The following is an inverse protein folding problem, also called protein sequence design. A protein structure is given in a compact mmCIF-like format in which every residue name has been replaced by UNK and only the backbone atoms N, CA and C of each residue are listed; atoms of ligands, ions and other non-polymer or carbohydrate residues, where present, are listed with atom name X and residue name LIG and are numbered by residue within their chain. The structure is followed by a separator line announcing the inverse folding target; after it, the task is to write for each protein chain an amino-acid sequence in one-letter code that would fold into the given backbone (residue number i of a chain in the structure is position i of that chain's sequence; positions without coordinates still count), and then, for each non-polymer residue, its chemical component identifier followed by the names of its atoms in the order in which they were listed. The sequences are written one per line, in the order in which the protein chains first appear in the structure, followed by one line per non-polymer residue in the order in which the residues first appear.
data_IF_927688220358
#
_entry.id   IF_927688220358
#
_cell.length_a   1.000
_cell.length_b   1.000
_cell.length_c   1.000
_cell.angle_alpha   90.00
_cell.angle_beta   90.00
_cell.angle_gamma   90.00
#
_symmetry.space_group_name_H-M   'P 1'
#
loop_
_entity.id
_entity.type
_entity.pdbx_description
1 polymer ?
#
# COMPACT_ATOMS: atom_id res chain seq x y z
N UNK A 1 -4.81 11.15 -1.47
CA UNK A 1 -4.79 10.91 -2.62
C UNK A 1 -3.98 9.81 -3.26
N UNK A 2 -2.23 10.16 -2.86
CA UNK A 2 -1.58 8.89 -3.71
C UNK A 2 -1.72 7.29 -3.38
N UNK A 3 -2.42 7.59 -1.70
CA UNK A 3 -2.70 6.08 -1.46
C UNK A 3 -4.15 5.54 -2.15
N UNK A 4 -5.02 6.44 -2.60
CA UNK A 4 -5.53 6.13 -3.74
C UNK A 4 -5.14 5.70 -5.02
N UNK A 5 -4.32 6.24 -5.29
CA UNK A 5 -3.56 6.39 -6.53
C UNK A 5 -2.63 5.18 -6.85
N UNK A 6 -2.60 4.37 -5.66
CA UNK A 6 -1.74 3.40 -5.77
C UNK A 6 -2.82 1.70 -5.75
N UNK A 7 -3.66 2.44 -4.81
CA UNK A 7 -5.05 1.31 -5.02
C UNK A 7 -5.32 1.20 -6.71
N UNK A 8 -5.23 2.21 -7.44
CA UNK A 8 -6.03 2.20 -8.70
C UNK A 8 -5.26 1.34 -9.28
N UNK A 9 -3.80 1.44 -9.43
CA UNK A 9 -2.66 0.34 -9.99
C UNK A 9 -3.03 -0.62 -10.15
N UNK A 10 -3.47 -1.32 -9.13
CA UNK A 10 -4.23 -2.81 -8.77
C UNK A 10 -4.89 -3.27 -9.67
N UNK A 11 -5.70 -2.96 -10.63
CA UNK A 11 -6.54 -3.53 -11.96
C UNK A 11 -5.33 -4.32 -12.35
N UNK A 12 -5.98 -5.82 -13.19
CA UNK A 12 -5.20 -6.49 -14.14
C UNK A 12 -4.74 -5.88 -15.30
N UNK A 13 -5.04 -4.87 -15.80
CA UNK A 13 -4.57 -4.67 -16.66
C UNK A 13 -3.17 -3.63 -16.18
N UNK A 14 -2.61 -2.92 -15.26
CA UNK A 14 -1.63 -2.84 -14.69
C UNK A 14 -0.72 -3.36 -14.04
N UNK A 15 -0.99 -3.37 -12.32
CA UNK A 15 -0.30 -4.42 -11.55
C UNK A 15 -0.37 -5.77 -11.45
N UNK A 16 -1.46 -5.95 -11.86
CA UNK A 16 -2.64 -7.00 -11.65
C UNK A 16 -2.44 -8.00 -10.33
N UNK A 17 -3.02 -6.90 -8.70
CA UNK A 17 -3.06 -7.44 -7.78
C UNK A 17 -4.23 -7.79 -7.53
N UNK A 18 -4.54 -8.60 -6.92
CA UNK A 18 -5.96 -9.22 -5.92
C UNK A 18 -7.12 -9.02 -5.04
N UNK A 19 -7.43 -7.62 -6.10
CA UNK A 19 -8.41 -6.52 -5.12
C UNK A 19 -9.94 -7.07 -4.61
N UNK A 20 -10.01 -8.57 -5.39
CA UNK A 20 -11.19 -9.04 -4.84
C UNK A 20 -11.56 -9.57 -3.14
N UNK A 21 -10.71 -9.07 -2.19
CA UNK A 21 -10.77 -9.09 -0.96
C UNK A 21 -12.15 -8.34 -0.32
N UNK A 22 -12.55 -9.49 0.83
CA UNK A 22 -13.29 -8.68 1.62
C UNK A 22 -12.77 -7.48 2.68
N UNK A 23 -13.26 -6.46 3.08
CA UNK A 23 -12.66 -5.84 4.34
C UNK A 23 -12.90 -6.39 5.46
N UNK A 24 -11.22 -6.48 6.17
CA UNK A 24 -10.69 -7.22 7.34
C UNK A 24 -10.23 -8.30 6.89
N UNK A 25 -10.28 -9.23 5.67
CA UNK A 25 -9.39 -10.31 5.23
C UNK A 25 -7.69 -9.86 5.21
N UNK A 26 -6.71 -11.22 5.39
CA UNK A 26 -5.54 -10.41 5.50
C UNK A 26 -4.76 -10.14 3.73
N UNK A 27 -5.85 -10.21 2.95
CA UNK A 27 -5.48 -10.00 1.81
C UNK A 27 -5.86 -8.79 1.41
N UNK A 28 -6.95 -7.75 1.60
CA UNK A 28 -6.92 -6.78 1.96
C UNK A 28 -6.33 -6.14 3.08
N UNK A 29 -5.99 -6.51 4.07
CA UNK A 29 -4.72 -5.85 5.08
C UNK A 29 -3.50 -5.68 4.25
N UNK A 30 -3.10 -6.47 3.28
CA UNK A 30 -1.72 -6.64 2.04
C UNK A 30 -1.75 -5.96 1.26
N UNK A 31 -3.04 -5.04 0.94
CA UNK A 31 -3.36 -4.10 -0.09
C UNK A 31 -3.30 -3.03 0.05
N UNK A 32 -3.97 -3.01 1.42
CA UNK A 32 -3.61 -1.45 2.59
C UNK A 32 -2.31 -1.06 2.45
N UNK A 33 -1.70 -2.10 3.34
CA UNK A 33 -0.33 -1.93 3.20
C UNK A 33 0.76 -1.45 1.79
N UNK A 34 0.49 -2.39 0.76
CA UNK A 34 0.91 -1.55 -0.25
C UNK A 34 0.69 -0.37 -0.83
N UNK A 35 -1.04 0.31 -0.59
CA UNK A 35 -0.99 1.09 -0.70
C UNK A 35 -0.48 2.66 0.24
N UNK A 36 -0.28 1.89 1.50
CA UNK A 36 0.53 3.34 2.17
C UNK A 36 1.92 3.38 1.72
N UNK A 37 2.73 2.05 2.00
CA UNK A 37 4.37 2.40 1.68
C UNK A 37 4.20 2.84 -0.34
N UNK A 38 3.05 2.63 -1.26
CA UNK A 38 3.40 3.50 -2.34
C UNK A 38 3.23 4.46 -1.77
N UNK A 39 2.11 5.17 -1.19
CA UNK A 39 2.29 6.67 -1.12
C UNK A 39 3.53 7.77 -0.26
N UNK A 40 3.88 6.60 0.48
CA UNK A 40 5.05 7.27 1.03
C UNK A 40 5.94 7.42 0.44
N UNK A 41 6.25 6.47 -1.07
CA UNK A 41 7.57 6.69 -2.21
C UNK A 41 7.07 7.24 -3.61
N UNK A 42 5.81 7.68 -3.36
CA UNK A 42 5.41 8.51 -4.24
C UNK A 42 5.72 10.16 -3.56
N UNK A 43 5.58 10.03 -2.35
CA UNK A 43 5.74 11.14 -1.91
C UNK A 43 7.39 11.78 -1.90
N UNK A 44 8.13 10.19 -1.62
CA UNK A 44 9.85 10.52 -1.71
C UNK A 44 10.40 11.60 -3.01
N UNK A 45 9.46 10.45 -4.20
CA UNK A 45 10.04 10.73 -5.44
C UNK A 45 9.40 11.97 -5.58
N UNK A 46 8.20 12.34 -5.35
CA UNK A 46 7.47 13.78 -5.76
C UNK A 46 8.43 15.27 -5.01
N UNK A 47 9.23 14.74 -3.89
CA UNK A 47 9.76 15.61 -2.81
C UNK A 47 8.20 16.52 -2.48
N UNK A 48 7.55 15.91 -1.97
CA UNK A 48 6.52 15.88 -1.56
C UNK A 48 6.74 15.41 0.21
N UNK A 49 6.23 16.64 0.96
CA UNK A 49 6.87 16.29 2.67
C UNK A 49 5.53 15.09 2.65
N UNK A 50 5.66 14.49 3.55
CA UNK A 50 4.65 13.68 4.05
C UNK A 50 4.94 13.61 5.92
N UNK A 51 4.21 14.39 6.33
CA UNK A 51 3.42 14.83 7.51
C UNK A 51 2.53 13.48 7.91
N UNK A 52 2.43 12.86 9.40
CA UNK A 52 1.54 12.26 9.56
C UNK A 52 0.44 12.77 10.04
N UNK A 53 -0.57 11.92 9.20
CA UNK A 53 -1.88 12.51 9.05
C UNK A 53 -2.74 11.56 10.47
N UNK A 54 -3.45 12.13 11.31
CA UNK A 54 -3.94 11.35 12.06
C UNK A 54 -4.90 10.40 11.91
N UNK A 55 -5.28 10.51 10.76
CA UNK A 55 -6.53 10.21 9.87
C UNK A 55 -5.81 8.18 9.01
N UNK A 56 -4.35 8.17 8.62
CA UNK A 56 -3.78 7.14 8.42
C UNK A 56 -3.03 6.33 9.90
N UNK A 57 -2.95 6.84 11.28
CA UNK A 57 -3.20 5.93 12.01
C UNK A 57 -4.06 4.77 12.33
N UNK A 58 -5.35 4.73 12.19
CA UNK A 58 -6.19 3.98 12.11
C UNK A 58 -6.00 2.94 10.82
N UNK A 59 -5.02 3.02 10.03
CA UNK A 59 -4.77 1.90 9.21
C UNK A 59 -3.84 0.75 9.40
N UNK A 60 -2.82 1.70 10.31
CA UNK A 60 -1.44 0.78 11.32
C UNK A 60 -2.15 -0.20 12.25
N UNK A 61 -3.22 0.07 12.27
CA UNK A 61 -3.50 -0.64 13.16
C UNK A 61 -3.69 -2.28 12.56
N UNK A 62 -4.58 -2.58 11.56
CA UNK A 62 -4.66 -3.31 10.73
C UNK A 62 -3.36 -3.98 10.00
N UNK A 63 -2.49 -3.43 9.83
CA UNK A 63 -1.31 -3.57 9.36
C UNK A 63 -0.29 -4.22 10.10
N UNK A 64 -0.13 -3.87 11.50
CA UNK A 64 -0.07 -4.49 12.62
C UNK A 64 0.23 -6.18 12.77
N UNK A 65 -1.24 -6.66 12.75
CA UNK A 65 -1.60 -7.42 12.50
C UNK A 65 -0.83 -8.52 11.46
N UNK A 66 -0.89 -7.82 9.71
CA UNK A 66 -0.05 -9.00 9.05
C UNK A 66 1.33 -8.69 9.48
N UNK A 67 1.77 -7.93 9.69
CA UNK A 67 3.28 -7.80 10.10
C UNK A 67 3.64 -8.73 11.28
N UNK A 68 2.82 -8.93 12.17
CA UNK A 68 2.82 -9.69 13.41
C UNK A 68 3.11 -11.09 12.77
N UNK A 69 2.16 -11.75 11.61
CA UNK A 69 1.99 -12.49 11.26
C UNK A 69 2.67 -13.19 10.69
N UNK A 70 3.28 -12.52 9.59
CA UNK A 70 4.26 -12.65 8.78
C UNK A 70 5.65 -10.83 8.57
N UNK A 71 6.20 -11.53 8.96
CA UNK A 71 7.70 -10.42 9.09
C UNK A 71 7.91 -10.44 7.70
N UNK A 72 7.84 -11.45 6.69
CA UNK A 72 8.27 -11.04 5.16
C UNK A 72 7.20 -10.31 4.46
N UNK A 73 5.97 -9.75 5.24
CA UNK A 73 4.91 -9.41 4.05
C UNK A 73 5.42 -7.92 3.93
N UNK A 74 5.75 -7.10 4.85
CA UNK A 74 6.75 -6.03 4.44
C UNK A 74 7.53 -5.74 3.23
N UNK A 75 8.38 -6.62 2.80
CA UNK A 75 9.38 -6.84 1.64
C UNK A 75 8.20 -6.94 0.64
N UNK A 76 7.22 -7.88 0.40
CA UNK A 76 6.33 -8.65 -0.61
C UNK A 76 5.42 -7.00 -1.18
N UNK A 77 5.00 -6.63 0.04
CA UNK A 77 4.37 -5.24 0.15
C UNK A 77 5.26 -4.01 -0.65
N UNK A 78 6.10 -3.62 -0.50
CA UNK A 78 7.12 -2.81 -0.41
C UNK A 78 7.73 -2.94 -2.36
N UNK A 79 7.47 -4.54 -2.95
CA UNK A 79 8.24 -4.52 -3.90
C UNK A 79 7.01 -4.28 -5.11
N UNK A 80 5.74 -4.46 -4.27
CA UNK A 80 4.06 -4.38 -4.92
C UNK A 80 4.00 -2.82 -5.12
N UNK A 81 4.42 -1.91 -4.17
CA UNK A 81 4.36 -0.20 -4.26
C UNK A 81 5.14 -0.27 -4.67
N UNK A 82 6.57 -0.61 -5.46
CA UNK A 82 7.57 0.26 -6.04
C UNK A 82 6.91 0.03 -7.75
N UNK A 83 6.66 -1.37 -7.63
CA UNK A 83 6.03 -1.32 -8.94
C UNK A 83 4.28 -0.53 -9.51
N UNK A 84 3.60 0.03 -8.49
CA UNK A 84 3.01 0.95 -8.52
C UNK A 84 3.61 2.40 -9.07
N UNK A 85 4.56 2.16 -8.22
CA UNK A 85 5.48 3.98 -8.25
C UNK A 85 5.71 4.22 -9.93
N UNK A 86 6.62 3.11 -10.28
CA UNK A 86 6.76 2.91 -11.47
C UNK A 86 6.49 2.43 -12.83
N UNK A 87 5.18 2.09 -12.36
CA UNK A 87 3.91 2.69 -13.56
C UNK A 87 3.75 3.55 -13.52
N UNK A 88 3.60 4.45 -12.55
CA UNK A 88 3.00 5.74 -12.80
C UNK A 88 3.90 6.85 -13.34
N UNK A 89 5.31 6.87 -12.83
CA UNK A 89 6.14 7.87 -12.90
C UNK A 89 7.69 7.60 -13.82
#
# INVERSE_FOLDING_TARGET
MLHELTHWTGLQSRCDRDLRNRFGDAAYAMEELVAEIGSAFFCARLGISSSPREDHAQYLGNWVSVLKDDKKAIFTAAAKAQAAVDLVL
#
